data_IF_113055998080
#
_entry.id   IF_113055998080
#
_cell.length_a   1.000
_cell.length_b   1.000
_cell.length_c   1.000
_cell.angle_alpha   90.00
_cell.angle_beta   90.00
_cell.angle_gamma   90.00
#
_symmetry.space_group_name_H-M   'P 1'
#
loop_
_entity.id
_entity.type
_entity.pdbx_description
1 polymer ?
#
# COMPACT_ATOMS: atom_id res chain seq x y z
N UNK A 1 19.14 -14.67 23.23
CA UNK A 1 18.11 -15.38 23.70
C UNK A 1 16.94 -14.56 22.74
N UNK A 2 16.79 -15.70 21.39
CA UNK A 2 15.45 -15.17 20.45
C UNK A 2 14.45 -16.02 21.34
N UNK A 3 13.59 -14.90 21.45
CA UNK A 3 12.06 -15.07 21.91
C UNK A 3 11.19 -14.17 20.71
N UNK A 4 10.54 -14.76 19.74
CA UNK A 4 9.24 -15.66 19.55
C UNK A 4 7.91 -14.11 19.55
N UNK A 5 7.79 -14.37 17.67
CA UNK A 5 6.53 -14.33 17.57
C UNK A 5 5.10 -12.46 18.04
N UNK A 6 5.13 -12.21 16.96
CA UNK A 6 4.15 -12.49 16.12
C UNK A 6 3.87 -12.14 14.51
N UNK A 7 3.41 -12.88 13.75
CA UNK A 7 3.68 -13.41 12.14
C UNK A 7 2.20 -11.72 12.01
N UNK A 8 2.04 -10.85 11.71
CA UNK A 8 1.35 -9.76 11.15
C UNK A 8 0.86 -10.71 9.61
N UNK A 9 0.21 -11.56 9.59
CA UNK A 9 -0.84 -12.04 8.85
C UNK A 9 -1.54 -10.56 7.70
N UNK A 10 -1.34 -9.75 6.96
CA UNK A 10 -1.83 -9.01 5.80
C UNK A 10 -2.47 -9.70 5.26
N UNK A 11 -3.85 -10.28 5.47
CA UNK A 11 -4.95 -10.72 5.02
C UNK A 11 -5.60 -9.52 4.06
N UNK A 12 -4.84 -8.67 3.26
CA UNK A 12 -5.23 -8.22 1.91
C UNK A 12 -5.82 -9.07 1.16
N UNK A 13 -7.35 -9.26 1.17
CA UNK A 13 -7.95 -9.56 0.21
C UNK A 13 -7.75 -9.35 -1.17
N UNK A 14 -6.88 -9.68 -2.42
CA UNK A 14 -6.68 -9.77 -3.39
C UNK A 14 -8.02 -9.88 -4.50
N UNK A 15 -9.53 -9.44 -3.67
CA UNK A 15 -10.79 -9.55 -4.38
C UNK A 15 -10.88 -8.66 -5.18
N UNK A 16 -10.49 -8.76 -6.19
CA UNK A 16 -10.75 -8.14 -7.07
C UNK A 16 -9.69 -7.86 -9.36
N UNK A 17 -9.76 -9.68 -9.42
CA UNK A 17 -9.82 -10.04 -10.63
C UNK A 17 -9.45 -8.51 -11.78
N UNK A 18 -8.21 -8.05 -11.52
CA UNK A 18 -7.86 -6.61 -12.55
C UNK A 18 -6.44 -7.72 -13.15
N UNK A 19 -6.20 -8.94 -13.00
CA UNK A 19 -4.56 -9.32 -14.03
C UNK A 19 -5.12 -9.11 -14.79
N UNK A 20 -4.28 -7.46 -15.16
CA UNK A 20 -3.35 -7.38 -16.65
C UNK A 20 -3.07 -6.28 -16.82
N UNK A 21 -1.65 -5.38 -15.27
CA UNK A 21 -1.57 -4.02 -15.67
C UNK A 21 -0.31 -4.01 -14.09
N UNK A 22 0.01 -4.67 -13.76
CA UNK A 22 0.48 -4.00 -12.68
C UNK A 22 1.32 -3.08 -13.00
N UNK A 23 1.65 -1.29 -13.16
CA UNK A 23 1.96 -0.46 -13.88
C UNK A 23 3.75 -0.83 -13.42
N UNK A 24 4.56 -0.11 -14.36
CA UNK A 24 5.89 -0.15 -14.17
C UNK A 24 6.29 0.85 -13.22
N UNK A 25 5.47 1.69 -12.53
CA UNK A 25 5.11 2.65 -11.68
C UNK A 25 5.02 2.27 -10.69
N UNK A 26 3.88 1.07 -10.48
CA UNK A 26 4.08 0.86 -8.91
C UNK A 26 5.10 -0.36 -8.94
N UNK A 27 5.37 -1.47 -9.81
CA UNK A 27 6.56 -2.16 -9.07
C UNK A 27 7.82 -1.04 -9.02
N UNK A 28 8.09 0.26 -9.16
CA UNK A 28 9.12 0.67 -9.17
C UNK A 28 8.53 1.98 -7.52
N UNK A 29 7.51 1.92 -6.83
CA UNK A 29 7.11 2.36 -5.97
C UNK A 29 7.22 1.31 -5.11
N UNK A 30 6.52 -0.02 -5.37
CA UNK A 30 7.15 -1.29 -4.16
C UNK A 30 8.71 -1.04 -4.14
N UNK A 31 9.65 -1.49 -4.96
CA UNK A 31 10.97 -1.34 -5.12
C UNK A 31 11.51 -0.19 -4.01
N UNK A 32 11.11 0.67 -4.20
CA UNK A 32 11.20 1.86 -3.46
C UNK A 32 10.64 2.05 -1.71
N UNK A 33 9.89 1.40 -1.49
CA UNK A 33 9.28 1.00 -0.50
C UNK A 33 9.90 0.13 0.31
N UNK A 34 10.39 -1.15 -0.27
CA UNK A 34 11.26 -2.19 0.09
C UNK A 34 12.91 -1.82 0.84
N UNK A 35 13.15 -0.95 -0.05
CA UNK A 35 14.62 -0.55 0.12
C UNK A 35 14.25 0.53 1.90
N UNK A 36 13.41 1.38 1.78
CA UNK A 36 13.46 2.19 2.40
C UNK A 36 13.24 1.53 4.12
N UNK A 37 11.97 0.00 3.94
CA UNK A 37 11.72 -0.77 4.78
C UNK A 37 12.83 -2.00 5.37
N UNK A 38 14.07 -1.88 4.38
CA UNK A 38 14.99 -2.17 4.79
C UNK A 38 15.95 -1.28 5.39
N UNK A 39 16.14 -0.33 5.47
CA UNK A 39 16.84 0.86 5.73
C UNK A 39 15.93 1.00 7.07
N UNK A 40 14.91 0.87 7.24
CA UNK A 40 14.34 0.97 8.77
C UNK A 40 14.33 -0.32 9.55
N UNK A 41 14.42 -1.17 9.00
CA UNK A 41 15.22 -2.92 10.08
C UNK A 41 16.67 -2.52 10.46
N UNK A 42 17.55 -1.93 9.55
CA UNK A 42 18.82 -1.47 9.70
C UNK A 42 18.65 -0.34 11.23
N UNK A 43 17.40 0.53 11.37
CA UNK A 43 17.41 1.44 12.14
C UNK A 43 18.21 1.49 13.27
N UNK A 44 18.59 2.56 13.87
CA UNK A 44 19.63 2.42 15.51
C UNK A 44 18.62 2.54 16.42
N UNK A 45 17.07 3.37 15.67
CA UNK A 45 16.47 3.89 17.14
C UNK A 45 14.92 3.52 16.08
N UNK A 46 13.72 3.06 17.48
CA UNK A 46 12.48 3.09 17.23
C UNK A 46 11.73 4.50 15.96
N UNK A 47 12.52 5.61 16.26
CA UNK A 47 11.87 7.20 15.87
C UNK A 47 12.37 6.69 14.62
N UNK A 48 13.49 6.39 13.77
CA UNK A 48 14.16 6.57 12.64
C UNK A 48 13.64 5.27 12.23
N UNK A 49 13.04 3.85 12.56
CA UNK A 49 12.60 3.19 11.92
C UNK A 49 10.91 3.43 11.65
N UNK A 50 10.59 4.34 12.45
CA UNK A 50 8.80 4.55 12.24
C UNK A 50 8.88 6.32 11.53
N UNK A 51 9.57 6.48 11.26
CA UNK A 51 9.80 7.56 9.76
C UNK A 51 10.22 7.14 8.62
N UNK A 52 11.01 5.96 8.26
CA UNK A 52 11.39 5.55 7.13
C UNK A 52 10.13 4.72 7.20
N UNK A 53 9.38 3.82 7.22
CA UNK A 53 8.43 2.94 7.83
C UNK A 53 7.10 3.57 7.25
N UNK A 54 7.24 5.32 7.90
CA UNK A 54 6.12 5.64 7.27
C UNK A 54 6.23 6.58 5.62
N UNK A 55 7.75 6.71 5.49
CA UNK A 55 7.94 6.73 4.06
C UNK A 55 7.22 6.00 3.01
N UNK A 56 7.97 5.18 3.39
CA UNK A 56 7.58 3.59 2.48
C UNK A 56 5.72 3.19 2.52
N UNK A 57 5.19 3.35 3.55
CA UNK A 57 3.71 3.24 3.41
C UNK A 57 3.35 4.62 2.46
N UNK A 58 3.84 5.46 2.39
CA UNK A 58 3.23 6.63 1.77
C UNK A 58 3.29 5.91 -0.21
N UNK A 59 4.73 6.00 -0.34
CA UNK A 59 4.80 5.98 -1.45
C UNK A 59 3.95 4.79 -1.90
N UNK A 60 3.73 2.78 -1.13
CA UNK A 60 2.88 2.45 -2.21
C UNK A 60 1.47 3.24 -1.41
N UNK A 61 0.88 3.97 -0.76
CA UNK A 61 -0.51 4.49 -1.30
C UNK A 61 -0.37 5.52 -2.21
N UNK A 62 0.29 5.97 -2.54
CA UNK A 62 0.75 7.18 -3.77
C UNK A 62 1.08 6.23 -5.06
N UNK A 63 1.47 5.11 -5.03
CA UNK A 63 1.37 4.56 -6.08
C UNK A 63 0.08 3.33 -6.70
N UNK A 64 -0.40 2.70 -4.83
CA UNK A 64 -1.78 2.37 -5.74
C UNK A 64 -3.09 3.00 -5.75
N UNK A 65 -2.89 4.40 -5.22
CA UNK A 65 -3.92 5.58 -5.57
C UNK A 65 -3.19 5.71 -7.15
N UNK A 66 -2.19 5.76 -7.66
CA UNK A 66 -2.02 6.53 -9.16
C UNK A 66 -2.22 5.14 -10.18
N UNK A 67 -2.23 3.92 -9.73
CA UNK A 67 -2.89 3.02 -10.56
C UNK A 67 -4.76 2.47 -10.63
N UNK A 68 -5.37 3.73 -9.98
CA UNK A 68 -6.76 3.76 -10.19
C UNK A 68 -7.46 3.14 -8.63
N UNK A 69 -6.36 2.48 -7.69
CA UNK A 69 -6.95 2.29 -6.06
C UNK A 69 -8.02 3.46 -5.47
N UNK A 70 -8.86 3.55 -5.52
CA UNK A 70 -10.27 4.25 -4.94
C UNK A 70 -9.51 5.63 -4.71
N UNK A 71 -9.27 6.67 -6.05
CA UNK A 71 -9.73 8.27 -5.18
C UNK A 71 -10.77 8.15 -5.00
N UNK A 72 -12.07 9.09 -4.60
CA UNK A 72 -12.87 9.51 -3.98
C UNK A 72 -14.58 9.30 -5.36
N UNK A 73 -14.14 8.97 -6.57
CA UNK A 73 -14.92 9.74 -7.64
C UNK A 73 -15.43 8.41 -7.98
N UNK A 74 -15.12 7.47 -8.03
CA UNK A 74 -15.80 5.89 -8.70
C UNK A 74 -16.87 5.18 -7.59
N UNK A 75 -17.35 5.95 -6.26
CA UNK A 75 -18.41 4.92 -5.79
C UNK A 75 -19.83 5.29 -6.91
N UNK A 76 -20.38 4.44 -7.07
CA UNK A 76 -21.36 4.25 -7.80
C UNK A 76 -22.69 5.36 -7.19
N UNK A 77 -23.19 6.46 -7.41
CA UNK A 77 -23.93 7.22 -7.23
C UNK A 77 -24.56 6.43 -7.01
N UNK A 78 -25.67 5.58 -6.15
CA UNK A 78 -26.64 4.62 -5.93
C UNK A 78 -28.03 5.74 -5.95
N UNK A 79 -27.71 6.57 -6.35
CA UNK A 79 -28.88 7.26 -6.02
C UNK A 79 -30.10 7.03 -6.86
N UNK A 80 -31.29 6.44 -6.92
CA UNK A 80 -32.15 5.98 -7.65
C UNK A 80 -32.52 7.25 -8.84
N UNK A 81 -32.11 7.43 -9.97
CA UNK A 81 -32.87 8.22 -11.05
C UNK A 81 -34.03 8.28 -10.99
N UNK A 82 -34.98 8.82 -10.50
CA UNK A 82 -36.23 8.68 -10.36
C UNK A 82 -36.30 9.33 -12.13
N UNK A 83 -37.54 8.40 -12.37
CA UNK A 83 -37.73 8.54 -14.17
C UNK A 83 -39.08 9.63 -14.36
N UNK A 84 -38.63 10.63 -14.59
CA UNK A 84 -40.18 11.38 -15.12
C UNK A 84 -40.31 12.73 -14.25
#
# INVERSE_FOLDING_TARGET
>A
MRKLIIAATATFALAGLAACGESAADKSAEVQADALEAEAAAAPTEAQETALNAEADRIEQEAGNADGGMTTENTPNTSPSTPQ
#
